data_IF_994038914996
#
_entry.id   IF_994038914996
#
_cell.length_a   1.000
_cell.length_b   1.000
_cell.length_c   1.000
_cell.angle_alpha   90.00
_cell.angle_beta   90.00
_cell.angle_gamma   90.00
#
_symmetry.space_group_name_H-M   'P 1'
#
loop_
_entity.id
_entity.type
_entity.pdbx_description
1 polymer ?
#
# COMPACT_ATOMS: atom_id res chain seq x y z
N UNK A 1 52.02 33.27 -15.80
CA UNK A 1 52.18 33.90 -17.13
C UNK A 1 50.58 34.32 -16.94
N UNK A 2 50.16 35.64 -16.68
CA UNK A 2 49.28 36.24 -16.76
C UNK A 2 48.31 36.21 -18.05
N UNK A 3 46.91 36.28 -18.52
CA UNK A 3 45.85 36.70 -19.13
C UNK A 3 44.80 36.95 -18.86
N UNK A 4 44.69 38.13 -18.87
CA UNK A 4 43.48 39.38 -18.44
C UNK A 4 41.89 38.73 -18.99
N UNK A 5 41.23 39.25 -18.40
CA UNK A 5 39.96 40.43 -18.30
C UNK A 5 39.61 40.61 -19.98
N UNK A 6 38.55 40.20 -20.37
CA UNK A 6 37.43 41.27 -20.82
C UNK A 6 36.01 40.76 -20.69
N UNK A 7 35.54 42.10 -20.02
CA UNK A 7 34.48 42.48 -19.89
C UNK A 7 33.18 42.56 -21.23
N UNK A 8 32.21 42.27 -21.47
CA UNK A 8 31.16 42.82 -22.46
C UNK A 8 29.96 43.04 -21.70
N UNK A 9 29.75 44.19 -21.46
CA UNK A 9 28.00 44.68 -21.13
C UNK A 9 27.80 44.98 -22.47
N UNK A 10 26.18 44.47 -22.44
CA UNK A 10 25.14 45.44 -23.48
C UNK A 10 23.94 45.28 -22.09
N UNK A 11 23.89 46.35 -22.48
CA UNK A 11 22.54 47.18 -21.67
C UNK A 11 21.52 46.94 -23.23
N UNK A 12 20.29 46.39 -23.25
CA UNK A 12 18.96 46.78 -24.02
C UNK A 12 17.71 46.90 -22.83
N UNK A 13 17.78 47.95 -22.88
CA UNK A 13 16.56 48.95 -22.62
C UNK A 13 15.31 48.56 -23.43
N UNK A 14 14.05 48.02 -22.97
CA UNK A 14 12.90 48.26 -24.35
C UNK A 14 11.73 48.83 -23.13
N UNK A 15 11.37 49.66 -23.89
CA UNK A 15 10.11 50.29 -23.79
C UNK A 15 9.00 50.27 -23.16
N UNK A 16 8.51 50.33 -22.30
CA UNK A 16 6.84 50.68 -21.91
C UNK A 16 5.97 50.95 -23.26
N UNK A 17 4.92 50.19 -23.22
CA UNK A 17 3.93 50.41 -24.20
C UNK A 17 2.66 49.69 -23.35
N UNK A 18 1.97 50.70 -22.70
CA UNK A 18 0.64 50.52 -21.69
C UNK A 18 -0.20 50.69 -22.97
N UNK A 19 -1.36 49.45 -22.95
CA UNK A 19 -3.12 49.80 -23.12
C UNK A 19 -3.51 49.51 -21.84
N UNK A 20 -4.04 50.02 -21.02
CA UNK A 20 -5.57 49.86 -20.25
C UNK A 20 -6.77 49.51 -21.04
N UNK A 21 -7.21 48.61 -21.10
CA UNK A 21 -8.47 48.06 -21.66
C UNK A 21 -9.28 47.38 -20.58
N UNK A 22 -9.88 48.98 -19.72
CA UNK A 22 -10.97 48.60 -18.43
C UNK A 22 -12.20 47.91 -19.28
N UNK A 23 -12.26 46.59 -18.77
CA UNK A 23 -13.80 45.70 -18.77
C UNK A 23 -14.08 45.47 -17.48
N UNK A 24 -15.04 46.07 -17.09
CA UNK A 24 -16.12 46.39 -16.39
C UNK A 24 -17.59 45.53 -16.90
N UNK A 25 -16.85 43.64 -16.15
CA UNK A 25 -18.10 43.19 -16.08
C UNK A 25 -18.93 42.91 -14.76
N UNK A 26 -19.72 43.58 -14.76
CA UNK A 26 -20.66 43.42 -13.13
C UNK A 26 -21.03 41.73 -13.42
N UNK A 27 -20.46 40.83 -12.74
CA UNK A 27 -21.06 39.48 -12.61
C UNK A 27 -21.60 39.60 -11.00
N UNK A 28 -22.85 39.62 -11.39
CA UNK A 28 -24.04 39.49 -9.61
C UNK A 28 -23.51 38.43 -9.26
N UNK A 29 -23.52 37.99 -8.00
CA UNK A 29 -23.59 36.82 -7.26
C UNK A 29 -25.06 35.92 -7.70
N UNK A 30 -24.96 34.87 -7.84
CA UNK A 30 -25.65 34.08 -7.45
C UNK A 30 -24.43 33.15 -7.07
N UNK A 31 -25.00 33.03 -5.23
CA UNK A 31 -24.49 32.27 -4.50
C UNK A 31 -25.63 30.81 -4.14
N UNK A 32 -25.13 29.92 -5.09
CA UNK A 32 -26.20 28.72 -5.56
C UNK A 32 -25.21 27.77 -4.79
N UNK A 33 -25.71 27.96 -3.30
CA UNK A 33 -25.43 26.75 -2.11
C UNK A 33 -26.42 25.66 -2.87
N UNK A 34 -25.32 24.70 -3.10
CA UNK A 34 -26.36 23.18 -3.36
C UNK A 34 -26.29 22.73 -2.26
N UNK A 35 -27.24 22.99 -1.11
CA UNK A 35 -28.14 22.39 -0.11
C UNK A 35 -28.37 21.25 -1.48
N UNK A 36 -27.82 20.08 -0.90
CA UNK A 36 -27.80 18.26 -1.38
C UNK A 36 -29.71 18.43 -0.42
N UNK A 37 -30.64 18.72 -1.01
CA UNK A 37 -31.99 18.61 -0.21
C UNK A 37 -32.12 17.31 0.21
N UNK A 38 -31.49 16.72 1.70
CA UNK A 38 -32.23 15.67 1.92
C UNK A 38 -33.98 15.64 1.93
N UNK A 39 -34.10 14.50 1.30
CA UNK A 39 -35.33 14.00 1.05
C UNK A 39 -35.77 13.88 2.30
N UNK A 40 -37.12 15.11 3.15
CA UNK A 40 -37.85 15.07 3.87
C UNK A 40 -38.84 13.83 3.98
N UNK A 41 -38.04 12.58 5.16
CA UNK A 41 -38.93 11.59 5.32
C UNK A 41 -40.48 12.26 5.86
N UNK A 42 -41.34 11.76 5.47
CA UNK A 42 -43.06 12.18 6.02
C UNK A 42 -42.73 11.18 7.31
N UNK A 43 -43.74 11.87 8.42
CA UNK A 43 -43.82 11.58 9.86
C UNK A 43 -44.75 10.08 9.35
N UNK A 44 -44.87 9.47 8.78
CA UNK A 44 -45.95 8.84 8.82
C UNK A 44 -45.51 6.80 8.72
N UNK A 45 -44.65 6.37 8.86
CA UNK A 45 -43.97 5.42 8.74
C UNK A 45 -43.75 5.23 10.84
N UNK A 46 -44.70 4.88 11.30
CA UNK A 46 -44.55 4.27 12.68
C UNK A 46 -44.74 2.81 12.77
N UNK A 47 -44.29 2.10 12.53
CA UNK A 47 -43.88 0.71 12.53
C UNK A 47 -43.14 -0.15 11.84
N UNK A 48 -42.19 -0.38 11.72
CA UNK A 48 -41.75 -1.23 11.15
C UNK A 48 -40.33 -1.49 12.35
N UNK A 49 -41.03 -2.22 13.56
CA UNK A 49 -40.23 -3.05 14.83
C UNK A 49 -39.55 -4.46 13.88
N UNK A 50 -38.29 -4.64 13.84
CA UNK A 50 -37.54 -5.50 13.13
C UNK A 50 -38.32 -6.97 13.99
N UNK A 51 -38.80 -7.96 13.12
CA UNK A 51 -38.94 -8.93 13.29
C UNK A 51 -38.16 -9.53 14.52
N UNK A 52 -38.46 -10.59 15.32
CA UNK A 52 -37.51 -11.23 16.36
C UNK A 52 -36.86 -12.44 15.43
N UNK A 53 -35.51 -11.68 15.10
CA UNK A 53 -34.43 -12.72 14.27
C UNK A 53 -33.88 -12.09 13.12
N UNK A 54 -34.00 -10.91 13.16
CA UNK A 54 -33.97 -9.89 12.12
C UNK A 54 -32.22 -9.50 12.68
N UNK A 55 -30.93 -9.60 11.22
CA UNK A 55 -29.73 -9.18 11.99
C UNK A 55 -29.71 -7.97 12.15
N UNK A 56 -28.61 -7.35 12.88
CA UNK A 56 -28.62 -6.09 13.32
C UNK A 56 -28.25 -4.84 11.89
N UNK A 57 -28.95 -3.66 11.77
CA UNK A 57 -28.46 -3.46 10.70
C UNK A 57 -27.67 -2.84 10.55
N UNK A 58 -26.22 -3.04 11.12
CA UNK A 58 -25.07 -2.62 10.88
C UNK A 58 -24.76 -3.92 10.14
N UNK A 59 -24.84 -5.17 10.43
CA UNK A 59 -24.52 -6.41 10.14
C UNK A 59 -25.21 -6.54 8.74
N UNK A 60 -26.07 -6.08 8.39
CA UNK A 60 -26.68 -5.69 6.85
C UNK A 60 -26.41 -5.24 6.13
N UNK A 61 -25.83 -4.21 6.48
CA UNK A 61 -25.50 -2.49 5.75
C UNK A 61 -23.38 -3.64 5.46
N UNK A 62 -23.07 -4.14 6.21
CA UNK A 62 -21.99 -4.92 5.95
C UNK A 62 -22.27 -5.78 4.47
N UNK A 63 -22.86 -6.82 5.19
CA UNK A 63 -23.13 -7.64 4.09
C UNK A 63 -23.65 -7.06 2.60
N UNK A 64 -24.23 -6.13 2.63
CA UNK A 64 -24.80 -5.68 1.46
C UNK A 64 -23.65 -4.85 1.05
N UNK A 65 -22.64 -4.23 1.50
CA UNK A 65 -21.72 -3.87 1.29
C UNK A 65 -20.55 -4.82 0.40
N UNK A 66 -20.39 -5.81 0.76
CA UNK A 66 -19.96 -6.99 0.51
C UNK A 66 -20.42 -7.12 -0.70
N UNK A 67 -21.81 -7.55 -1.01
CA UNK A 67 -22.50 -8.05 -2.20
C UNK A 67 -21.97 -6.83 -3.15
N UNK A 68 -22.33 -5.39 -3.24
CA UNK A 68 -22.46 -4.48 -4.00
C UNK A 68 -21.20 -4.77 -4.42
N UNK A 69 -19.99 -4.14 -3.67
CA UNK A 69 -18.94 -4.52 -3.91
C UNK A 69 -17.90 -5.40 -4.90
N UNK A 70 -18.59 -6.44 -5.05
CA UNK A 70 -18.18 -8.06 -5.33
C UNK A 70 -19.44 -7.58 -7.12
N UNK A 71 -20.25 -7.32 -6.75
CA UNK A 71 -21.55 -7.04 -8.47
C UNK A 71 -20.75 -6.14 -9.02
N UNK A 72 -20.09 -4.86 -8.55
CA UNK A 72 -19.31 -3.83 -9.20
C UNK A 72 -18.04 -4.27 -8.96
N UNK A 73 -17.52 -5.38 -9.33
CA UNK A 73 -16.03 -5.49 -8.98
C UNK A 73 -15.04 -4.47 -9.01
N UNK A 74 -15.62 -3.98 -7.53
CA UNK A 74 -13.98 -2.64 -6.77
C UNK A 74 -13.25 -3.37 -6.78
N UNK A 75 -12.38 -2.28 -7.52
CA UNK A 75 -11.23 -2.78 -6.90
C UNK A 75 -10.32 -1.19 -6.51
N UNK A 76 -10.42 -1.58 -4.53
CA UNK A 76 -10.34 -0.46 -3.68
C UNK A 76 -8.78 -0.18 -3.95
N UNK A 77 -7.97 -0.17 -5.19
CA UNK A 77 -6.94 0.39 -5.16
C UNK A 77 -6.80 1.62 -5.99
N UNK A 78 -7.83 1.17 -6.97
CA UNK A 78 -8.27 2.75 -7.83
C UNK A 78 -9.71 3.22 -7.01
N UNK A 79 -10.58 2.63 -7.09
CA UNK A 79 -12.39 2.93 -6.63
C UNK A 79 -12.16 4.08 -5.68
N UNK A 80 -10.75 4.15 -4.61
CA UNK A 80 -10.62 4.50 -3.00
C UNK A 80 -11.93 4.71 -2.36
N UNK A 81 -12.78 3.86 -2.10
CA UNK A 81 -14.02 4.01 -1.42
C UNK A 81 -14.03 2.38 -0.32
N UNK A 82 -13.74 2.77 0.42
CA UNK A 82 -13.56 2.13 1.93
C UNK A 82 -14.82 2.48 3.05
N UNK A 83 -15.83 1.99 3.37
CA UNK A 83 -16.55 2.17 4.43
C UNK A 83 -16.73 1.23 5.42
N UNK A 84 -17.09 1.38 6.46
CA UNK A 84 -17.19 1.05 7.75
C UNK A 84 -18.49 0.87 8.57
N UNK A 85 -18.98 -0.05 8.59
CA UNK A 85 -20.70 0.52 9.58
C UNK A 85 -20.29 -0.34 10.89
N UNK A 86 -21.32 0.43 11.79
CA UNK A 86 -21.66 0.69 12.90
C UNK A 86 -22.91 0.97 13.48
N UNK A 87 -23.42 0.95 14.60
CA UNK A 87 -24.69 1.34 14.83
C UNK A 87 -25.24 2.56 14.99
N UNK A 88 -25.98 2.92 14.25
CA UNK A 88 -26.61 4.69 14.41
C UNK A 88 -26.69 5.14 16.09
N UNK A 89 -26.99 6.32 15.93
CA UNK A 89 -27.01 7.30 16.78
C UNK A 89 -28.04 7.36 17.55
N UNK A 90 -29.07 7.84 16.21
CA UNK A 90 -30.75 7.69 16.18
C UNK A 90 -31.31 6.37 16.70
N UNK A 91 -30.85 5.22 16.56
CA UNK A 91 -31.63 3.89 17.07
C UNK A 91 -33.11 3.64 16.20
N UNK A 92 -33.09 4.48 15.24
CA UNK A 92 -34.16 4.32 14.29
C UNK A 92 -34.31 2.64 13.71
N UNK A 93 -35.47 1.87 13.50
CA UNK A 93 -35.11 1.11 12.85
C UNK A 93 -34.72 0.99 11.50
N UNK A 94 -33.76 0.18 10.74
CA UNK A 94 -33.25 0.49 9.46
C UNK A 94 -32.07 1.12 9.42
N UNK A 95 -31.35 2.07 10.73
CA UNK A 95 -30.49 2.86 10.37
C UNK A 95 -28.71 2.55 11.03
N UNK A 96 -28.00 2.73 10.36
CA UNK A 96 -26.66 1.95 10.43
C UNK A 96 -25.98 3.61 10.21
N UNK A 97 -24.90 3.54 11.45
CA UNK A 97 -23.61 4.35 10.91
C UNK A 97 -22.89 3.46 10.06
N UNK A 98 -22.52 4.58 9.40
CA UNK A 98 -21.33 4.78 8.00
C UNK A 98 -20.14 5.54 8.15
N UNK A 99 -19.08 4.91 7.89
CA UNK A 99 -17.68 5.59 8.38
C UNK A 99 -16.51 5.43 7.42
N UNK A 100 -15.89 6.11 6.81
CA UNK A 100 -14.79 6.08 5.49
C UNK A 100 -14.49 7.08 4.84
N UNK A 101 -13.80 6.27 3.97
CA UNK A 101 -13.54 7.49 2.52
C UNK A 101 -14.10 6.73 1.19
N UNK A 102 -14.39 7.90 0.18
CA UNK A 102 -14.76 7.69 -0.81
C UNK A 102 -13.86 8.73 -1.90
N UNK A 103 -13.47 7.98 -3.16
CA UNK A 103 -12.70 9.28 -3.81
C UNK A 103 -13.69 9.03 -5.11
N UNK A 104 -15.06 8.31 -4.70
CA UNK A 104 -16.32 7.94 -6.07
C UNK A 104 -17.16 8.14 -5.36
N UNK A 105 -17.98 9.51 -5.41
CA UNK A 105 -19.09 10.08 -4.63
C UNK A 105 -20.16 9.86 -5.91
N UNK A 106 -20.40 9.41 -7.02
CA UNK A 106 -21.45 8.48 -7.74
C UNK A 106 -21.43 7.60 -7.52
N UNK A 107 -20.79 6.60 -6.86
CA UNK A 107 -20.35 4.77 -6.84
C UNK A 107 -20.98 5.00 -5.44
N UNK A 108 -20.74 5.79 -4.48
CA UNK A 108 -21.41 5.91 -2.79
C UNK A 108 -22.41 6.00 -3.12
N UNK A 109 -23.18 6.93 -3.65
CA UNK A 109 -24.96 7.58 -4.17
C UNK A 109 -25.20 5.98 -4.60
N UNK A 110 -24.76 5.30 -5.38
CA UNK A 110 -25.02 4.17 -6.40
C UNK A 110 -25.57 3.59 -4.78
N UNK A 111 -24.64 2.87 -4.06
CA UNK A 111 -24.39 2.03 -2.78
C UNK A 111 -25.81 2.43 -1.85
N UNK A 112 -26.06 3.56 -1.65
CA UNK A 112 -26.86 4.31 -0.39
C UNK A 112 -28.12 4.61 -1.24
N UNK A 113 -28.50 4.54 -2.62
CA UNK A 113 -30.04 3.83 -3.21
C UNK A 113 -30.07 2.27 -3.35
N UNK A 114 -29.40 1.59 -3.38
CA UNK A 114 -29.54 0.15 -3.50
C UNK A 114 -29.62 -0.33 -1.94
N UNK A 115 -28.86 0.44 -0.88
CA UNK A 115 -29.49 0.32 0.57
C UNK A 115 -30.80 0.91 0.96
N UNK A 116 -31.20 1.81 0.68
CA UNK A 116 -32.53 2.48 0.78
C UNK A 116 -33.75 1.70 0.46
N UNK A 117 -33.52 0.39 -1.22
CA UNK A 117 -34.64 -0.21 -1.62
C UNK A 117 -34.54 -1.54 -0.68
N UNK A 118 -33.40 -1.75 0.34
CA UNK A 118 -34.13 -2.64 1.52
C UNK A 118 -33.99 -2.38 2.89
N UNK A 119 -34.38 -0.97 2.88
CA UNK A 119 -34.95 -0.60 4.15
C UNK A 119 -34.17 0.12 4.92
N UNK A 120 -32.72 0.25 4.48
CA UNK A 120 -31.69 0.99 5.38
C UNK A 120 -31.05 2.28 5.26
N UNK A 121 -31.29 3.10 5.84
CA UNK A 121 -30.69 4.05 5.69
C UNK A 121 -29.41 4.77 6.29
N UNK A 122 -28.61 5.57 6.36
CA UNK A 122 -27.50 6.23 6.82
C UNK A 122 -27.46 7.11 7.57
N UNK A 123 -26.72 7.50 8.71
CA UNK A 123 -25.82 8.14 9.34
C UNK A 123 -24.70 8.36 9.12
N UNK A 124 -23.94 9.17 7.68
CA UNK A 124 -23.01 8.81 7.08
C UNK A 124 -22.15 10.24 7.77
N UNK A 125 -21.03 9.13 7.94
CA UNK A 125 -19.41 10.37 8.14
C UNK A 125 -18.21 9.99 7.33
N UNK A 126 -18.47 9.93 6.12
CA UNK A 126 -17.90 9.53 5.06
C UNK A 126 -16.89 10.45 4.45
N UNK A 127 -15.50 10.61 5.05
CA UNK A 127 -14.80 11.41 3.87
C UNK A 127 -14.67 11.47 2.47
N UNK A 128 -14.78 12.73 1.92
CA UNK A 128 -14.58 12.59 0.88
C UNK A 128 -12.74 12.76 0.11
N UNK A 129 -12.04 11.92 -0.73
CA UNK A 129 -10.53 12.02 -0.88
C UNK A 129 -9.98 11.76 -2.09
N UNK A 130 -8.88 12.52 -2.88
CA UNK A 130 -8.33 13.58 -1.87
C UNK A 130 -9.14 14.88 -1.18
N UNK A 131 -8.59 15.25 -0.03
CA UNK A 131 -8.94 16.43 0.47
C UNK A 131 -7.95 17.67 0.15
N UNK A 132 -7.98 18.25 -0.79
CA UNK A 132 -6.36 19.40 -1.84
C UNK A 132 -6.14 20.46 -0.28
N UNK A 133 -7.35 20.75 0.19
CA UNK A 133 -7.22 21.97 1.58
C UNK A 133 -6.37 21.24 2.11
N UNK A 134 -6.23 19.97 2.66
CA UNK A 134 -5.38 19.57 3.69
C UNK A 134 -4.14 19.20 3.37
N UNK A 135 -4.21 18.80 1.78
CA UNK A 135 -2.60 18.28 1.65
C UNK A 135 -1.20 19.62 1.84
N UNK A 136 -1.83 20.63 1.65
CA UNK A 136 -0.57 21.90 1.33
C UNK A 136 0.51 21.68 0.35
N UNK A 137 -0.23 20.81 -0.99
CA UNK A 137 0.83 20.85 -1.97
C UNK A 137 1.67 19.61 -1.65
N UNK A 138 1.96 19.36 -0.51
CA UNK A 138 2.38 17.81 -0.03
C UNK A 138 1.63 16.53 -0.48
N UNK A 139 0.94 15.84 -2.20
CA UNK A 139 1.23 14.90 -2.39
C UNK A 139 1.56 13.50 -2.47
N UNK A 140 2.79 14.18 -1.72
CA UNK A 140 3.68 12.43 -1.45
C UNK A 140 4.22 12.29 -0.86
N UNK A 141 4.10 10.99 0.33
CA UNK A 141 4.96 10.55 1.25
C UNK A 141 6.35 9.97 0.96
N UNK A 142 7.11 9.51 1.30
CA UNK A 142 8.45 8.31 1.40
C UNK A 142 8.82 8.19 2.48
N UNK A 143 8.95 6.91 3.23
CA UNK A 143 9.25 6.67 4.40
C UNK A 143 10.36 7.11 4.34
N UNK A 144 10.41 7.48 5.88
CA UNK A 144 12.33 8.10 5.65
C UNK A 144 12.73 7.00 7.44
N UNK A 145 12.21 6.11 8.18
CA UNK A 145 12.16 5.73 8.81
C UNK A 145 12.95 4.17 8.74
N UNK A 146 13.18 3.38 9.25
CA UNK A 146 13.40 2.11 9.30
C UNK A 146 12.04 0.98 8.51
N UNK A 147 11.21 1.08 10.07
CA UNK A 147 10.16 0.71 9.54
C UNK A 147 9.36 1.71 10.54
N UNK A 148 7.37 1.54 9.59
CA UNK A 148 6.48 2.59 10.60
C UNK A 148 5.25 1.44 10.73
N UNK A 149 4.05 1.93 11.49
CA UNK A 149 3.29 1.20 11.23
C UNK A 149 1.90 1.88 10.42
N UNK A 150 1.30 1.69 9.21
CA UNK A 150 -0.07 1.88 9.09
C UNK A 150 -1.29 1.31 9.85
N UNK A 151 -2.24 2.62 10.39
CA UNK A 151 -3.37 2.13 11.00
C UNK A 151 -4.81 2.32 10.07
N UNK A 152 -5.86 1.52 10.56
CA UNK A 152 -6.82 1.34 9.77
C UNK A 152 -8.08 2.30 10.49
N UNK A 153 -7.27 3.18 11.63
CA UNK A 153 -8.53 3.99 12.01
C UNK A 153 -7.61 5.59 11.92
N UNK A 154 -8.61 6.31 11.81
CA UNK A 154 -8.44 7.92 12.18
C UNK A 154 -8.23 8.06 13.64
N UNK A 155 -6.59 8.57 13.60
CA UNK A 155 -6.55 9.19 14.95
C UNK A 155 -7.03 9.92 15.85
N UNK A 156 -7.99 10.79 14.74
CA UNK A 156 -8.72 11.36 16.42
C UNK A 156 -9.67 10.77 16.85
N UNK A 157 -10.26 9.50 16.06
CA UNK A 157 -11.23 8.91 16.52
C UNK A 157 -10.86 8.04 18.45
N UNK A 158 -10.00 8.59 18.84
CA UNK A 158 -9.46 8.17 20.31
C UNK A 158 -10.06 7.38 20.98
N UNK A 159 -9.80 6.03 21.30
CA UNK A 159 -10.79 5.58 22.40
C UNK A 159 -11.34 4.00 21.83
N UNK A 160 -11.29 3.88 20.46
CA UNK A 160 -10.87 2.76 19.93
C UNK A 160 -9.81 1.73 19.88
N UNK A 161 -9.15 0.37 19.94
CA UNK A 161 -8.18 -0.10 19.71
C UNK A 161 -7.85 -0.63 18.40
N UNK A 162 -6.54 0.49 18.63
CA UNK A 162 -5.99 0.84 16.65
C UNK A 162 -5.94 -0.34 16.31
N UNK A 163 -5.95 -0.84 15.36
CA UNK A 163 -4.93 -1.99 14.59
C UNK A 163 -4.22 -1.52 13.62
N UNK A 164 -3.31 -2.37 13.47
CA UNK A 164 -2.16 -1.91 12.48
C UNK A 164 -2.70 -2.35 11.46
N UNK A 165 -2.88 -2.17 10.28
CA UNK A 165 -3.06 -2.92 9.27
C UNK A 165 -1.71 -3.38 8.01
N UNK A 166 -0.86 -3.05 8.02
CA UNK A 166 0.04 -3.74 8.00
C UNK A 166 1.61 -2.55 8.35
N UNK A 167 3.01 -2.63 8.48
CA UNK A 167 4.37 -2.41 8.42
C UNK A 167 4.61 -1.85 6.97
N UNK A 168 5.18 -0.87 6.97
CA UNK A 168 5.63 0.07 5.47
C UNK A 168 7.31 0.09 5.93
N UNK A 169 8.06 0.24 5.49
CA UNK A 169 9.48 0.19 5.37
C UNK A 169 10.28 1.45 4.70
N UNK A 170 11.26 1.93 5.10
CA UNK A 170 12.53 2.86 4.42
C UNK A 170 11.94 2.63 3.35
N UNK A 171 11.96 3.88 2.30
CA UNK A 171 12.08 4.19 1.36
C UNK A 171 10.67 3.72 0.07
N UNK A 172 9.99 3.33 1.30
CA UNK A 172 8.66 3.19 0.40
C UNK A 172 7.50 4.32 0.17
N UNK A 173 7.08 4.53 -1.17
CA UNK A 173 6.09 5.54 -1.94
C UNK A 173 4.92 5.11 -1.69
N UNK A 174 4.36 6.60 -1.47
CA UNK A 174 2.93 6.62 -0.96
C UNK A 174 1.87 7.48 -1.36
N UNK A 175 0.97 7.79 -2.34
CA UNK A 175 -0.42 9.06 -2.14
C UNK A 175 -0.12 9.67 -0.87
N UNK A 176 -0.52 11.03 -0.64
CA UNK A 176 -1.20 11.32 0.19
C UNK A 176 -2.84 11.72 -0.30
N UNK A 177 -3.44 10.89 0.45
CA UNK A 177 -5.20 11.26 0.22
C UNK A 177 -5.24 12.80 1.15
N UNK A 178 -5.39 12.96 2.52
CA UNK A 178 -5.81 13.56 3.18
C UNK A 178 -4.53 14.02 4.50
N UNK A 179 -4.73 14.97 5.07
CA UNK A 179 -3.74 15.60 6.64
C UNK A 179 -4.54 16.12 7.50
N UNK A 180 -4.34 15.49 8.71
CA UNK A 180 -4.41 16.44 9.76
C UNK A 180 -4.03 17.70 10.37
N UNK A 181 -4.97 18.45 10.19
CA UNK A 181 -4.18 20.03 10.50
C UNK A 181 -3.53 19.55 12.00
N UNK A 182 -2.08 20.15 12.33
CA UNK A 182 -1.28 19.98 13.69
C UNK A 182 -2.47 21.42 14.53
N UNK A 183 -2.30 20.95 15.10
CA UNK A 183 -3.61 21.99 16.21
C UNK A 183 -2.05 21.94 17.15
N UNK A 184 -2.44 23.26 17.92
CA UNK A 184 -1.03 24.16 19.06
C UNK A 184 -0.78 22.79 19.63
N UNK A 185 -1.08 21.62 19.61
CA UNK A 185 -0.20 20.89 20.35
C UNK A 185 0.77 20.03 19.79
N UNK A 186 1.91 19.89 20.29
CA UNK A 186 3.40 19.55 19.77
C UNK A 186 3.08 17.87 19.45
N UNK A 187 2.28 17.29 19.26
CA UNK A 187 1.95 15.90 18.55
C UNK A 187 2.06 16.02 17.01
N UNK A 188 2.48 15.25 16.69
CA UNK A 188 2.74 15.08 14.85
C UNK A 188 1.85 15.06 14.42
N UNK A 189 1.75 15.65 12.92
CA UNK A 189 0.55 15.24 12.18
C UNK A 189 0.04 13.75 12.00
N UNK A 190 -0.72 13.73 10.96
CA UNK A 190 -1.32 12.04 10.46
C UNK A 190 -1.48 12.79 9.13
N UNK A 191 -1.07 11.65 8.36
CA UNK A 191 -1.57 11.61 6.86
C UNK A 191 -1.96 10.45 6.83
N UNK A 192 -3.67 9.94 6.05
CA UNK A 192 -3.95 8.86 4.99
C UNK A 192 -3.58 9.11 3.76
N UNK A 193 -2.70 7.48 3.59
CA UNK A 193 -1.54 7.49 2.80
C UNK A 193 -2.49 6.27 1.91
N UNK A 194 -2.38 6.22 0.49
CA UNK A 194 -2.07 4.80 -0.40
C UNK A 194 -0.91 4.44 -0.37
N UNK A 195 -0.80 3.31 -0.19
CA UNK A 195 0.59 2.58 -0.56
C UNK A 195 0.66 1.98 -1.88
N UNK A 196 1.88 1.08 -1.98
CA UNK A 196 2.10 0.92 -3.35
C UNK A 196 1.08 -0.26 -3.79
N UNK A 197 0.53 -0.93 -3.03
CA UNK A 197 0.03 -2.51 -3.69
C UNK A 197 -1.71 -1.80 -3.46
N UNK A 198 -2.06 -0.25 -3.22
CA UNK A 198 -3.69 0.12 -3.23
C UNK A 198 -3.59 0.36 -1.67
N UNK A 199 -3.12 0.29 -0.54
CA UNK A 199 -3.85 -0.01 0.85
C UNK A 199 -4.08 1.09 1.15
N UNK A 200 -4.97 1.25 1.94
CA UNK A 200 -5.22 2.53 2.58
C UNK A 200 -4.65 2.75 3.88
N UNK A 201 -4.40 3.54 4.96
CA UNK A 201 -4.30 4.11 6.21
C UNK A 201 -4.09 4.91 6.31
N UNK A 202 -3.93 5.02 7.73
CA UNK A 202 -2.93 6.66 8.37
C UNK A 202 -1.56 6.43 9.20
N UNK A 203 -0.98 7.31 8.76
CA UNK A 203 0.79 7.08 9.17
C UNK A 203 1.17 8.18 9.96
N UNK A 204 1.47 8.45 10.84
CA UNK A 204 2.20 9.49 11.64
C UNK A 204 2.91 10.06 10.19
N UNK A 205 3.10 11.97 10.07
CA UNK A 205 4.14 12.41 9.28
C UNK A 205 4.83 12.38 10.20
N UNK A 206 5.43 12.58 11.28
CA UNK A 206 7.12 12.02 11.58
C UNK A 206 7.67 11.27 10.85
N UNK A 207 7.31 9.72 10.28
CA UNK A 207 7.77 9.14 9.62
C UNK A 207 7.90 8.91 8.60
N UNK A 208 7.24 10.14 7.82
CA UNK A 208 7.57 10.57 6.24
C UNK A 208 8.55 11.73 6.16
N UNK A 209 9.26 11.81 4.97
CA UNK A 209 9.90 12.49 3.59
C UNK A 209 8.47 13.21 2.93
N UNK A 210 7.74 14.25 3.60
CA UNK A 210 6.67 14.71 2.79
C UNK A 210 7.08 15.26 1.58
N UNK A 211 6.72 15.50 0.07
CA UNK A 211 7.25 15.92 -1.10
C UNK A 211 5.81 16.51 -1.72
N UNK A 212 6.05 17.44 -2.47
CA UNK A 212 5.35 18.30 -3.13
C UNK A 212 5.40 17.30 -4.74
N UNK A 213 4.64 17.24 -6.17
CA UNK A 213 4.88 16.88 -7.08
C UNK A 213 6.40 16.86 -8.00
N UNK A 214 6.59 17.93 -7.81
CA UNK A 214 8.01 18.18 -8.33
C UNK A 214 9.34 17.96 -7.77
N UNK A 215 9.42 17.36 -6.61
CA UNK A 215 10.13 17.17 -5.22
C UNK A 215 10.27 15.38 -6.13
N UNK A 216 8.78 14.90 -5.84
CA UNK A 216 8.52 13.47 -5.65
C UNK A 216 9.39 13.02 -6.83
N UNK A 217 9.13 13.87 -8.39
CA UNK A 217 9.04 13.87 -9.83
C UNK A 217 11.17 13.74 -9.77
N UNK A 218 11.53 14.38 -8.98
CA UNK A 218 13.04 14.54 -8.81
C UNK A 218 13.51 13.59 -8.24
N UNK A 219 12.94 13.13 -7.15
CA UNK A 219 13.46 11.87 -6.56
C UNK A 219 13.53 10.77 -7.39
N UNK A 220 12.40 10.56 -8.29
CA UNK A 220 12.46 9.18 -8.83
C UNK A 220 13.02 9.16 -10.11
N UNK A 221 13.59 10.50 -10.81
CA UNK A 221 14.46 10.51 -11.98
C UNK A 221 15.89 10.15 -11.89
N UNK A 222 16.36 10.27 -9.86
CA UNK A 222 17.58 10.02 -9.80
C UNK A 222 17.73 8.46 -9.59
N UNK A 223 19.21 8.51 -10.23
CA UNK A 223 19.76 7.38 -9.96
C UNK A 223 19.20 6.35 -9.16
N UNK A 224 19.12 4.90 -8.73
CA UNK A 224 18.84 4.05 -7.67
C UNK A 224 19.83 3.28 -7.09
N UNK A 225 20.32 2.72 -5.73
CA UNK A 225 20.71 1.33 -5.56
C UNK A 225 19.80 0.62 -4.89
N UNK A 226 19.55 -0.56 -5.57
CA UNK A 226 18.49 -1.42 -4.89
C UNK A 226 19.31 -2.52 -3.20
N UNK A 227 18.43 -2.52 -2.57
CA UNK A 227 19.01 -3.44 -1.50
C UNK A 227 19.10 -4.56 -1.48
N UNK A 228 20.12 -5.45 -1.86
CA UNK A 228 20.09 -7.13 -1.92
C UNK A 228 19.73 -7.84 -1.01
N UNK A 229 19.63 -7.41 0.24
CA UNK A 229 19.33 -8.27 1.87
C UNK A 229 18.43 -7.56 2.58
N UNK A 230 18.00 -7.91 3.72
CA UNK A 230 17.50 -8.04 4.57
C UNK A 230 17.62 -7.09 5.45
N UNK A 231 17.39 -5.90 6.18
CA UNK A 231 18.68 -5.65 7.75
C UNK A 231 19.34 -5.09 7.32
N UNK A 232 19.54 -4.33 5.95
CA UNK A 232 20.90 -3.25 5.32
C UNK A 232 20.96 -2.40 6.52
N UNK A 233 22.30 -2.54 7.12
CA UNK A 233 22.45 -1.33 7.51
C UNK A 233 23.07 0.28 7.03
N UNK A 234 22.60 1.21 6.57
CA UNK A 234 22.61 2.24 6.71
C UNK A 234 23.31 2.99 7.85
N UNK A 235 24.39 4.08 7.90
CA UNK A 235 25.25 4.41 8.50
C UNK A 235 24.98 6.20 7.87
N UNK A 236 24.30 6.86 8.82
CA UNK A 236 24.48 8.20 8.33
C UNK A 236 25.38 9.10 8.59
N UNK A 237 26.15 10.12 7.64
CA UNK A 237 27.51 10.49 8.23
C UNK A 237 27.58 11.51 9.21
N UNK A 238 26.37 12.51 9.93
CA UNK A 238 26.60 12.78 11.39
C UNK A 238 26.75 12.15 12.34
N UNK A 239 26.65 10.94 12.32
CA UNK A 239 26.67 10.17 13.72
C UNK A 239 25.38 9.95 14.04
N UNK A 240 24.29 10.52 13.09
CA UNK A 240 23.39 10.01 13.80
C UNK A 240 22.68 8.57 13.69
N UNK A 241 21.72 8.19 14.64
CA UNK A 241 21.13 6.45 14.54
C UNK A 241 21.22 5.39 13.45
N UNK A 242 21.57 4.59 13.36
CA UNK A 242 21.32 3.57 12.11
C UNK A 242 20.03 3.85 11.96
N UNK A 243 19.90 3.65 10.13
CA UNK A 243 19.18 3.19 10.05
C UNK A 243 19.17 1.82 9.41
N UNK A 244 18.04 1.15 8.75
CA UNK A 244 18.13 -0.62 8.55
C UNK A 244 16.86 -0.56 7.14
N UNK A 245 17.40 -0.66 6.08
CA UNK A 245 16.64 -0.97 4.96
C UNK A 245 16.54 -1.97 4.20
N UNK A 246 14.95 -2.57 4.10
CA UNK A 246 14.63 -3.67 3.77
C UNK A 246 14.82 -4.57 2.19
N UNK A 247 15.32 -5.58 2.16
CA UNK A 247 15.50 -6.10 0.69
C UNK A 247 14.20 -5.69 -0.36
N UNK A 248 15.41 -5.64 -1.24
CA UNK A 248 14.35 -5.02 -2.47
C UNK A 248 13.83 -3.46 -2.50
N UNK A 249 14.11 -2.88 -1.50
CA UNK A 249 14.06 -1.36 -1.38
C UNK A 249 14.82 -0.20 -1.86
N UNK A 250 14.53 0.87 -2.90
CA UNK A 250 15.14 1.38 -3.58
C UNK A 250 15.84 2.75 -3.02
N UNK A 251 16.67 3.21 -3.18
CA UNK A 251 17.16 4.70 -2.38
C UNK A 251 18.32 5.42 -3.35
N UNK A 252 17.97 6.44 -3.56
CA UNK A 252 18.79 7.75 -4.46
C UNK A 252 20.29 7.41 -4.15
N UNK A 253 20.93 7.11 -5.18
CA UNK A 253 22.96 6.80 -4.68
C UNK A 253 23.60 7.65 -5.73
N UNK A 254 24.18 8.68 -4.54
CA UNK A 254 25.01 9.42 -4.61
C UNK A 254 26.68 9.16 -5.17
N UNK A 255 27.08 7.97 -4.70
CA UNK A 255 28.13 7.10 -5.19
C UNK A 255 28.56 5.71 -5.26
N UNK A 256 29.41 5.05 -5.89
CA UNK A 256 29.44 3.74 -5.40
C UNK A 256 30.85 3.74 -5.49
N UNK A 257 31.62 3.13 -4.71
CA UNK A 257 32.45 2.41 -4.76
C UNK A 257 32.90 0.90 -4.27
N UNK A 258 34.29 0.26 -4.47
CA UNK A 258 34.22 -1.06 -4.52
C UNK A 258 33.51 -1.65 -3.06
N UNK A 259 34.28 -1.02 -2.07
CA UNK A 259 33.74 -1.27 -0.46
C UNK A 259 32.65 -0.76 -0.04
N UNK A 260 31.91 0.31 -0.97
CA UNK A 260 30.81 0.94 0.12
C UNK A 260 29.90 1.61 -1.26
N UNK A 261 28.61 2.13 -0.48
CA UNK A 261 27.94 2.76 -1.67
C UNK A 261 26.88 4.29 -0.77
N UNK A 262 27.38 5.37 -1.44
CA UNK A 262 26.55 6.24 -0.61
C UNK A 262 25.71 6.72 -1.25
N UNK A 263 24.00 6.46 -0.35
CA UNK A 263 23.25 6.93 -0.69
C UNK A 263 21.99 8.09 0.23
N UNK A 264 21.57 8.76 -0.47
CA UNK A 264 20.40 9.63 -0.19
C UNK A 264 19.51 9.15 1.01
N UNK A 265 19.05 9.23 2.09
CA UNK A 265 17.93 8.76 2.39
C UNK A 265 16.31 9.92 2.44
N UNK A 266 15.61 9.45 2.19
CA UNK A 266 14.37 10.27 1.97
C UNK A 266 14.54 11.79 2.43
N UNK A 267 14.52 11.63 3.64
CA UNK A 267 14.69 13.19 4.56
C UNK A 267 15.88 14.30 4.28
N UNK A 268 17.19 13.69 3.14
CA UNK A 268 17.86 14.20 2.79
C UNK A 268 19.16 14.33 3.24
N UNK A 269 19.10 13.25 4.55
CA UNK A 269 20.53 12.79 4.79
C UNK A 269 21.40 11.46 4.21
N UNK A 270 22.26 12.00 4.12
CA UNK A 270 23.33 10.73 3.30
C UNK A 270 23.77 9.81 4.36
N UNK A 271 23.83 9.12 3.74
CA UNK A 271 24.20 7.30 4.66
C UNK A 271 25.07 6.32 3.91
N UNK A 272 26.08 5.50 4.13
CA UNK A 272 26.19 4.82 3.70
C UNK A 272 26.58 3.36 4.03
N UNK A 273 26.58 2.31 2.94
CA UNK A 273 25.90 0.83 2.95
C UNK A 273 27.06 0.08 2.61
N UNK A 274 27.49 -1.38 3.23
CA UNK A 274 28.46 -2.04 2.62
C UNK A 274 28.49 -2.06 0.91
N UNK A 275 29.53 -2.26 0.80
CA UNK A 275 29.49 -2.45 -1.31
C UNK A 275 29.25 -3.59 -1.69
N UNK A 276 28.49 -4.68 -0.92
CA UNK A 276 28.35 -6.32 -1.46
C UNK A 276 26.66 -6.13 -0.97
N UNK A 277 25.88 -4.66 -0.20
CA UNK A 277 24.59 -4.96 0.25
C UNK A 277 23.61 -4.25 -0.30
N UNK A 278 23.71 -3.31 -1.72
CA UNK A 278 23.43 -2.94 -3.05
C UNK A 278 23.79 -3.20 -4.15
N UNK A 279 22.60 -2.96 -5.28
CA UNK A 279 22.89 -3.28 -6.54
C UNK A 279 22.30 -1.69 -6.81
N UNK A 280 22.89 -1.29 -8.55
CA UNK A 280 22.52 -0.76 -9.75
C UNK A 280 21.12 -1.23 -9.71
N UNK A 281 19.92 -0.37 -9.87
CA UNK A 281 18.41 -0.95 -9.89
C UNK A 281 18.42 -1.02 -11.41
N UNK A 282 18.74 -0.30 -12.13
CA UNK A 282 18.51 -1.04 -13.81
C UNK A 282 19.03 -2.02 -14.11
N UNK A 283 20.52 -2.67 -13.66
CA UNK A 283 21.16 -3.64 -13.79
C UNK A 283 20.46 -4.72 -12.89
N UNK A 284 20.12 -4.52 -11.76
CA UNK A 284 19.32 -5.50 -11.44
C UNK A 284 17.44 -5.95 -11.74
N UNK A 285 16.42 -4.39 -12.45
CA UNK A 285 15.80 -4.98 -12.92
C UNK A 285 15.83 -5.98 -14.52
N UNK A 286 16.63 -5.62 -15.13
CA UNK A 286 17.17 -6.16 -16.44
C UNK A 286 17.37 -7.90 -16.23
N UNK A 287 18.14 -8.09 -15.35
CA UNK A 287 18.67 -9.01 -14.61
C UNK A 287 17.07 -9.96 -14.50
N UNK A 288 16.15 -9.31 -13.22
CA UNK A 288 15.20 -10.13 -13.07
C UNK A 288 13.91 -10.21 -14.11
N UNK A 289 13.93 -9.70 -15.15
CA UNK A 289 13.16 -9.46 -16.31
C UNK A 289 13.13 -10.43 -17.34
N UNK A 290 14.74 -10.69 -17.75
CA UNK A 290 15.49 -11.51 -18.72
C UNK A 290 15.17 -12.98 -18.07
N UNK A 291 15.33 -13.12 -16.55
CA UNK A 291 15.00 -14.21 -15.43
C UNK A 291 13.45 -14.88 -15.83
N UNK A 292 12.66 -13.87 -15.55
CA UNK A 292 10.93 -13.98 -15.97
C UNK A 292 10.65 -14.69 -16.98
N UNK A 293 11.38 -13.81 -17.90
CA UNK A 293 11.10 -14.00 -19.51
C UNK A 293 11.82 -15.39 -20.00
N UNK A 294 12.68 -15.43 -19.93
CA UNK A 294 14.00 -16.16 -20.47
C UNK A 294 13.65 -17.52 -20.04
N UNK A 295 13.56 -18.06 -18.21
CA UNK A 295 13.54 -19.03 -18.13
C UNK A 295 12.41 -18.79 -16.68
N UNK A 296 11.11 -18.63 -16.61
CA UNK A 296 10.20 -19.11 -15.91
C UNK A 296 10.48 -20.14 -14.38
N UNK A 297 10.80 -21.62 -15.00
CA UNK A 297 11.56 -22.23 -13.99
C UNK A 297 12.19 -21.89 -13.02
N UNK A 298 13.67 -21.43 -14.12
CA UNK A 298 14.80 -20.91 -12.73
C UNK A 298 14.60 -19.73 -12.31
N UNK A 299 13.62 -18.73 -12.39
CA UNK A 299 12.90 -17.71 -11.65
C UNK A 299 11.98 -18.11 -10.23
N UNK A 300 11.41 -19.39 -10.69
CA UNK A 300 10.50 -20.24 -9.54
C UNK A 300 11.72 -20.69 -8.45
N UNK A 301 12.52 -21.14 -9.38
CA UNK A 301 13.87 -21.66 -8.06
C UNK A 301 14.65 -20.30 -6.94
N UNK A 302 15.01 -19.49 -7.81
CA UNK A 302 15.13 -17.72 -7.59
C UNK A 302 14.91 -17.59 -6.58
N UNK A 303 12.90 -17.29 -6.81
CA UNK A 303 12.38 -17.10 -5.70
C UNK A 303 12.05 -18.29 -3.93
N UNK A 304 12.41 -19.52 -4.10
CA UNK A 304 12.88 -20.38 -3.31
C UNK A 304 13.99 -19.96 -2.84
N UNK A 305 15.00 -20.26 -3.32
CA UNK A 305 16.53 -19.50 -2.70
C UNK A 305 16.32 -18.19 -2.09
N UNK A 306 15.95 -17.31 -2.27
CA UNK A 306 15.59 -16.54 -1.90
C UNK A 306 14.65 -16.20 -0.44
N UNK A 307 14.07 -17.09 -0.37
CA UNK A 307 13.03 -17.52 0.77
C UNK A 307 13.74 -18.10 1.69
N UNK A 308 14.41 -19.44 1.56
CA UNK A 308 15.75 -19.77 1.97
C UNK A 308 16.83 -19.17 2.94
N UNK A 309 17.35 -18.03 1.82
CA UNK A 309 17.98 -16.73 2.70
C UNK A 309 17.74 -15.97 3.27
N UNK A 310 16.40 -16.44 3.53
CA UNK A 310 15.85 -15.32 4.81
C UNK A 310 15.42 -15.84 5.93
N UNK A 311 15.75 -17.46 6.41
CA UNK A 311 15.82 -18.35 7.14
C UNK A 311 16.25 -17.53 8.65
N UNK A 312 15.89 -17.52 9.68
CA UNK A 312 16.25 -16.43 10.76
C UNK A 312 15.89 -14.88 10.90
N UNK A 313 15.46 -14.34 9.92
CA UNK A 313 14.51 -13.06 9.86
C UNK A 313 13.95 -13.02 10.52
N UNK A 314 13.44 -12.20 11.42
CA UNK A 314 12.50 -11.46 12.64
C UNK A 314 11.07 -11.50 11.46
N UNK A 315 9.88 -11.73 11.47
CA UNK A 315 8.98 -11.10 11.18
C UNK A 315 8.86 -9.66 11.01
N UNK A 316 8.52 -9.20 12.03
CA UNK A 316 8.60 -7.25 12.27
C UNK A 316 9.84 -6.64 11.54
N UNK A 317 10.87 -7.40 10.99
CA UNK A 317 12.19 -6.88 10.47
C UNK A 317 11.54 -6.54 8.57
N UNK A 318 10.94 -7.94 8.26
CA UNK A 318 10.29 -7.93 7.05
C UNK A 318 9.37 -7.26 6.50
N UNK A 319 8.14 -6.86 7.11
CA UNK A 319 7.34 -5.41 7.28
C UNK A 319 6.36 -5.67 6.24
N UNK A 320 6.31 -7.38 5.73
CA UNK A 320 5.59 -7.80 5.05
C UNK A 320 5.31 -9.61 5.18
N UNK A 321 4.25 -10.11 4.66
CA UNK A 321 4.50 -11.70 4.36
C UNK A 321 5.50 -11.74 3.74
N UNK A 322 6.00 -13.06 4.24
CA UNK A 322 6.99 -13.57 3.52
C UNK A 322 7.29 -13.96 1.69
N UNK A 323 6.40 -13.97 1.15
CA UNK A 323 6.13 -13.78 -0.04
C UNK A 323 6.08 -12.63 -1.15
N UNK A 324 5.81 -11.74 -0.43
CA UNK A 324 5.57 -10.27 -0.65
C UNK A 324 7.23 -9.81 -0.61
N UNK A 325 7.98 -10.08 0.31
CA UNK A 325 9.26 -9.77 0.37
C UNK A 325 10.17 -10.65 -0.51
N UNK A 326 9.80 -11.46 -0.68
CA UNK A 326 10.50 -12.50 -1.57
C UNK A 326 10.37 -11.96 -2.99
N UNK A 327 9.07 -11.60 -3.44
CA UNK A 327 8.48 -11.51 -4.66
C UNK A 327 9.20 -9.54 -5.11
N UNK A 328 9.02 -8.96 -4.05
CA UNK A 328 9.66 -7.54 -4.00
C UNK A 328 11.34 -7.64 -3.89
N UNK A 329 12.20 -8.47 -3.79
CA UNK A 329 13.57 -9.09 -4.15
C UNK A 329 13.90 -8.81 -5.50
N UNK A 330 12.72 -9.64 -5.81
CA UNK A 330 12.56 -10.09 -7.77
C UNK A 330 12.27 -9.11 -8.41
N UNK A 331 12.03 -7.71 -8.20
CA UNK A 331 11.66 -6.80 -8.69
C UNK A 331 10.00 -7.02 -8.94
N UNK A 332 9.40 -7.16 -8.22
CA UNK A 332 7.50 -7.77 -8.25
C UNK A 332 7.16 -6.83 -7.03
N UNK A 333 6.35 -5.99 -6.92
CA UNK A 333 5.53 -5.90 -6.00
C UNK A 333 4.05 -5.97 -5.79
N UNK A 334 3.66 -7.30 -5.03
CA UNK A 334 2.59 -8.02 -4.94
C UNK A 334 1.71 -7.43 -3.18
N UNK A 335 0.58 -7.49 -3.90
CA UNK A 335 -0.54 -6.74 -2.30
C UNK A 335 -0.02 -7.44 -0.93
N UNK A 336 0.25 -6.67 -0.30
CA UNK A 336 0.70 -7.30 1.35
C UNK A 336 -0.42 -8.16 2.02
N UNK A 337 -1.37 -7.93 1.84
CA UNK A 337 -2.46 -8.54 2.01
C UNK A 337 -2.68 -10.24 1.27
N UNK A 338 -2.74 -11.03 2.07
CA UNK A 338 -2.05 -12.48 2.30
C UNK A 338 -3.53 -12.70 1.29
N UNK A 339 -4.74 -12.13 1.38
CA UNK A 339 -6.15 -13.13 0.78
C UNK A 339 -6.15 -12.72 -0.63
N UNK A 340 -5.66 -11.65 -0.86
CA UNK A 340 -5.20 -10.61 -2.08
C UNK A 340 -4.05 -11.78 -2.77
N UNK A 341 -3.07 -11.69 -1.64
CA UNK A 341 -1.75 -12.20 -2.91
C UNK A 341 -2.53 -13.90 -3.33
N UNK A 342 -3.64 -14.35 -2.61
CA UNK A 342 -3.93 -15.73 -2.66
C UNK A 342 -4.28 -15.33 -4.11
N UNK A 343 -5.11 -14.41 -4.49
CA UNK A 343 -6.36 -14.61 -5.74
C UNK A 343 -5.75 -13.64 -6.76
N UNK A 344 -4.05 -13.26 -6.67
CA UNK A 344 -3.37 -13.57 -7.59
C UNK A 344 -2.95 -14.14 -9.43
N UNK A 345 -3.60 -15.80 -9.11
CA UNK A 345 -3.83 -16.53 -10.08
C UNK A 345 -4.62 -17.69 -9.73
N UNK A 346 -4.85 -18.41 -10.28
CA UNK A 346 -5.94 -20.00 -10.38
C UNK A 346 -5.07 -20.50 -9.37
N UNK A 347 -5.71 -21.07 -8.25
CA UNK A 347 -5.10 -21.79 -7.13
C UNK A 347 -4.77 -23.32 -8.03
N UNK A 348 -3.33 -24.05 -7.56
CA UNK A 348 -2.72 -25.41 -8.08
C UNK A 348 -3.97 -26.24 -7.31
N UNK A 349 -4.81 -27.12 -8.48
CA UNK A 349 -5.83 -27.63 -8.27
C UNK A 349 -4.60 -29.37 -7.40
N UNK A 350 -4.32 -29.09 -6.26
CA UNK A 350 -3.36 -30.15 -5.84
C UNK A 350 -3.71 -30.51 -4.64
N UNK A 351 -3.68 -32.24 -4.48
CA UNK A 351 -3.55 -32.77 -3.32
C UNK A 351 -3.00 -32.54 -2.08
N UNK A 352 -3.94 -32.39 -1.19
CA UNK A 352 -3.26 -31.72 0.53
C UNK A 352 -1.56 -32.49 0.78
N UNK A 353 -1.02 -33.52 -0.01
CA UNK A 353 0.42 -33.98 0.08
C UNK A 353 1.20 -33.48 -0.38
N UNK A 354 1.57 -31.95 -1.62
CA UNK A 354 1.95 -31.03 -2.14
C UNK A 354 3.13 -31.86 -3.10
N UNK A 355 1.94 -33.06 -3.89
CA UNK A 355 2.98 -34.02 -4.69
C UNK A 355 3.24 -33.02 -5.92
N UNK A 356 2.45 -32.02 -6.56
CA UNK A 356 2.24 -31.20 -7.60
C UNK A 356 3.48 -29.92 -7.66
N UNK A 357 3.71 -29.59 -6.21
CA UNK A 357 4.35 -28.37 -5.79
C UNK A 357 5.79 -28.30 -6.82
N UNK A 358 6.14 -27.21 -6.76
CA UNK A 358 7.46 -26.77 -7.59
C UNK A 358 7.73 -25.85 -6.37
N UNK A 359 9.41 -25.95 -6.28
CA UNK A 359 10.68 -24.92 -5.95
C UNK A 359 9.23 -23.43 -6.22
N UNK A 360 8.85 -22.36 -5.28
CA UNK A 360 8.91 -21.01 -5.66
C UNK A 360 7.40 -20.60 -5.41
N UNK A 361 6.56 -22.07 -5.65
CA UNK A 361 4.89 -21.82 -5.38
C UNK A 361 4.66 -21.45 -4.13
N UNK A 362 4.10 -20.16 -3.75
CA UNK A 362 3.43 -20.07 -3.17
C UNK A 362 2.43 -20.21 -2.25
N UNK A 363 2.76 -20.78 -0.71
CA UNK A 363 1.53 -21.73 -0.45
C UNK A 363 0.46 -20.83 0.67
N UNK A 364 -0.28 -21.05 1.40
CA UNK A 364 -1.35 -20.40 2.05
C UNK A 364 -1.93 -21.57 2.80
N UNK A 365 -2.14 -21.01 4.20
CA UNK A 365 -2.24 -21.80 5.37
C UNK A 365 -3.40 -20.49 5.76
N UNK A 366 -4.43 -21.50 6.99
CA UNK A 366 -5.61 -20.85 7.26
C UNK A 366 -6.62 -21.50 7.81
N UNK A 367 -7.62 -21.14 7.82
CA UNK A 367 -8.73 -21.72 8.69
C UNK A 367 -10.22 -21.62 7.75
N UNK A 368 -11.66 -22.41 7.63
CA UNK A 368 -12.21 -22.32 6.19
C UNK A 368 -12.67 -21.58 5.44
N UNK A 369 -11.08 -21.61 4.76
CA UNK A 369 -10.60 -21.31 3.14
C UNK A 369 -10.16 -20.57 3.14
N UNK A 370 -10.45 -19.46 5.07
CA UNK A 370 -9.74 -18.07 4.81
C UNK A 370 -8.38 -18.28 4.64
N UNK A 371 -6.97 -17.76 3.73
CA UNK A 371 -5.60 -17.74 3.92
C UNK A 371 -5.15 -16.80 5.42
N UNK A 372 -4.45 -16.78 5.81
CA UNK A 372 -4.29 -16.57 7.17
C UNK A 372 -2.93 -16.16 7.38
N UNK A 373 -1.90 -17.13 6.66
CA UNK A 373 -0.71 -17.19 6.23
C UNK A 373 0.03 -17.50 5.43
N UNK A 374 0.72 -17.16 4.76
CA UNK A 374 1.52 -17.63 3.39
C UNK A 374 3.31 -18.28 3.77
N UNK A 375 3.86 -18.70 3.02
CA UNK A 375 5.02 -19.35 2.74
C UNK A 375 5.29 -19.42 1.34
N UNK A 376 6.64 -20.47 1.06
CA UNK A 376 7.26 -20.69 -0.42
C UNK A 376 8.02 -21.78 -0.28
N UNK A 377 7.16 -22.76 -1.38
CA UNK A 377 7.54 -24.19 -1.16
C UNK A 377 9.20 -24.09 -1.99
N UNK A 378 9.97 -24.70 -1.00
CA UNK A 378 11.29 -24.90 -1.37
C UNK A 378 12.07 -26.53 -2.00
N UNK A 379 10.80 -27.43 -2.20
CA UNK A 379 10.72 -28.76 -2.44
C UNK A 379 11.36 -29.62 -1.37
N UNK A 380 10.88 -31.14 -1.84
CA UNK A 380 10.58 -32.01 -1.07
C UNK A 380 10.53 -32.42 0.64
N UNK A 381 9.30 -31.93 0.29
CA UNK A 381 8.04 -31.48 1.52
C UNK A 381 8.45 -30.25 2.39
N UNK A 382 9.16 -29.72 1.76
CA UNK A 382 9.82 -28.25 2.85
C UNK A 382 9.10 -26.83 2.19
N UNK A 383 8.82 -25.75 3.22
CA UNK A 383 8.62 -24.67 2.84
C UNK A 383 9.43 -23.87 3.58
N UNK A 384 9.69 -22.21 2.97
CA UNK A 384 9.72 -21.44 4.05
C UNK A 384 8.71 -20.12 4.51
N UNK A 385 8.37 -20.16 5.69
CA UNK A 385 6.75 -19.17 6.35
C UNK A 385 7.61 -18.82 7.72
N UNK A 386 6.73 -17.93 7.91
CA UNK A 386 7.30 -17.07 9.36
C UNK A 386 6.54 -18.09 10.13
N UNK A 387 7.68 -18.64 11.63
CA UNK A 387 7.23 -19.80 12.44
C UNK A 387 6.58 -18.62 13.15
N UNK A 388 5.25 -18.99 13.33
CA UNK A 388 4.23 -18.35 14.74
C UNK A 388 4.79 -18.55 16.18
N UNK A 389 5.62 -19.25 16.20
CA UNK A 389 6.14 -20.08 17.57
C UNK A 389 7.64 -18.91 17.81
N UNK A 390 8.08 -18.82 16.71
CA UNK A 390 9.54 -18.13 16.69
C UNK A 390 9.19 -16.23 16.33
N UNK A 391 8.35 -16.23 15.31
CA UNK A 391 8.41 -15.08 15.04
C UNK A 391 8.94 -14.74 14.25
N UNK A 392 9.44 -16.36 13.69
CA UNK A 392 11.03 -15.70 12.20
C UNK A 392 10.80 -16.75 11.43
N UNK A 393 11.11 -16.06 10.26
CA UNK A 393 11.43 -16.96 8.79
C UNK A 393 12.48 -18.27 9.39
N UNK A 394 11.61 -19.75 9.17
CA UNK A 394 12.03 -20.70 9.03
C UNK A 394 11.80 -21.59 8.12
N UNK A 395 12.90 -22.91 7.92
CA UNK A 395 12.42 -23.91 7.12
C UNK A 395 11.43 -24.94 8.19
N UNK A 396 10.46 -25.26 7.38
CA UNK A 396 8.98 -26.23 7.94
C UNK A 396 8.69 -27.15 6.81
N UNK A 397 8.08 -28.32 7.49
CA UNK A 397 7.93 -29.86 7.21
C UNK A 397 6.38 -29.45 6.64
N UNK A 398 5.56 -30.04 5.22
CA UNK A 398 4.58 -30.03 5.72
C UNK A 398 3.70 -31.19 6.18
N UNK A 399 4.35 -32.10 6.23
CA UNK A 399 4.13 -33.48 7.10
C UNK A 399 3.80 -33.16 8.79
N UNK A 400 4.99 -32.02 9.14
CA UNK A 400 4.54 -31.96 10.66
C UNK A 400 3.21 -30.65 10.89
N UNK A 401 3.23 -29.93 9.90
CA UNK A 401 1.24 -29.19 10.26
C UNK A 401 0.13 -30.06 10.75
N UNK A 402 0.49 -31.63 10.04
CA UNK A 402 -0.84 -32.43 10.29
C UNK A 402 -0.46 -32.96 11.63
N UNK A 403 0.93 -32.97 12.30
CA UNK A 403 0.72 -33.41 13.80
C UNK A 403 0.90 -32.24 14.62
N UNK A 404 0.73 -30.99 14.51
CA UNK A 404 0.94 -29.62 15.34
C UNK A 404 -0.58 -29.21 15.35
N UNK A 405 -1.50 -29.57 14.68
CA UNK A 405 -2.97 -28.72 14.92
C UNK A 405 -3.06 -28.59 16.52
N UNK A 406 -2.75 -29.30 17.48
CA UNK A 406 -3.31 -29.39 18.73
C UNK A 406 -2.05 -28.04 19.45
N UNK A 407 -1.62 -27.28 18.47
CA UNK A 407 -0.69 -26.15 19.30
C UNK A 407 -1.40 -24.61 19.29
N UNK A 408 -1.35 -23.80 20.29
CA UNK A 408 -1.75 -22.62 20.98
C UNK A 408 -1.88 -21.77 19.50
N UNK A 409 -0.10 -21.69 18.77
CA UNK A 409 -0.27 -21.11 17.84
C UNK A 409 0.38 -22.11 16.30
N UNK A 410 -0.07 -22.01 15.50
CA UNK A 410 -0.11 -22.79 14.06
C UNK A 410 -0.08 -21.55 13.24
N UNK A 411 0.23 -21.85 11.94
CA UNK A 411 0.22 -21.35 10.52
C UNK A 411 -1.04 -21.61 10.11
N UNK A 412 -2.07 -22.56 11.05
CA UNK A 412 -3.34 -22.74 10.36
C UNK A 412 -3.12 -24.18 9.12
N UNK A 413 -4.20 -24.83 8.43
CA UNK A 413 -3.69 -25.91 7.68
C UNK A 413 -3.48 -25.01 6.49
N UNK A 414 -2.81 -26.79 6.05
CA UNK A 414 -2.49 -26.06 4.03
C UNK A 414 -3.70 -26.15 3.35
N UNK A 415 -4.26 -24.83 2.55
CA UNK A 415 -5.46 -24.63 1.89
C UNK A 415 -4.99 -24.49 0.51
N UNK A 416 -4.29 -24.01 -0.40
CA UNK A 416 -3.26 -24.49 -1.62
C UNK A 416 -2.19 -23.47 -1.96
N UNK A 417 -1.88 -23.76 -2.90
CA UNK A 417 -0.85 -23.42 -3.41
C UNK A 417 -1.43 -21.82 -4.73
N UNK A 418 0.00 -21.53 -5.38
CA UNK A 418 -0.36 -20.81 -6.07
C UNK A 418 1.42 -20.97 -7.32
N UNK A 419 1.47 -21.10 -7.85
CA UNK A 419 2.41 -20.76 -9.22
C UNK A 419 1.99 -19.93 -9.87
N UNK A 420 3.01 -18.76 -9.80
CA UNK A 420 3.23 -17.73 -11.12
C UNK A 420 3.77 -18.06 -11.95
N UNK A 421 2.94 -18.56 -12.83
CA UNK A 421 2.70 -18.40 -14.51
C UNK A 421 3.52 -17.58 -15.26
N UNK A 422 3.98 -17.42 -16.67
CA UNK A 422 4.26 -15.93 -17.51
C UNK A 422 2.94 -15.05 -17.81
N UNK A 423 1.98 -15.63 -17.77
CA UNK A 423 0.74 -15.16 -17.64
C UNK A 423 0.04 -14.09 -15.95
N UNK A 424 0.50 -14.84 -15.31
CA UNK A 424 0.38 -14.30 -13.59
C UNK A 424 1.43 -13.52 -13.46
N UNK A 425 2.63 -13.44 -14.34
CA UNK A 425 3.31 -12.23 -14.16
C UNK A 425 3.46 -11.03 -14.71
N UNK A 426 2.00 -11.56 -15.45
CA UNK A 426 1.69 -10.05 -16.59
C UNK A 426 0.43 -9.45 -15.63
N UNK A 427 0.10 -10.18 -14.39
CA UNK A 427 -1.09 -9.58 -13.77
C UNK A 427 -1.28 -8.10 -13.34
N UNK A 428 -1.84 -7.14 -14.09
CA UNK A 428 -1.36 -5.60 -13.05
C UNK A 428 -1.37 -5.48 -11.70
N UNK A 429 -1.98 -6.45 -10.80
CA UNK A 429 -1.72 -6.30 -9.56
C UNK A 429 -0.29 -6.96 -9.36
N UNK A 430 0.43 -7.47 -10.11
CA UNK A 430 1.71 -7.49 -9.43
C UNK A 430 2.63 -6.61 -10.69
N UNK A 431 3.18 -5.54 -10.41
CA UNK A 431 3.89 -4.75 -11.10
C UNK A 431 5.14 -4.78 -10.70
N UNK A 432 6.47 -4.94 -11.64
CA UNK A 432 7.57 -4.41 -11.71
C UNK A 432 7.91 -2.87 -11.06
N UNK A 433 9.00 -2.57 -10.09
CA UNK A 433 8.91 -1.09 -10.07
C UNK A 433 9.12 -0.44 -11.01
N UNK A 434 9.96 -0.51 -12.30
CA UNK A 434 9.60 -0.05 -13.73
C UNK A 434 8.06 0.19 -14.40
N UNK A 435 7.01 -0.59 -13.83
CA UNK A 435 5.85 -0.25 -14.68
C UNK A 435 5.13 -0.10 -13.46
N UNK A 436 5.21 0.08 -12.42
CA UNK A 436 4.30 0.38 -11.05
C UNK A 436 4.60 2.31 -11.23
N UNK A 437 2.91 2.63 -11.55
CA UNK A 437 2.67 3.86 -11.49
C UNK A 437 3.76 5.41 -10.66
N UNK A 438 3.62 4.84 -9.39
CA UNK A 438 3.81 5.35 -8.49
C UNK A 438 5.30 5.64 -8.80
N UNK A 439 6.32 5.10 -9.47
CA UNK A 439 7.29 5.03 -9.94
C UNK A 439 7.64 5.77 -11.16
N UNK A 440 6.55 6.01 -12.44
CA UNK A 440 6.38 6.50 -13.30
C UNK A 440 7.33 7.94 -13.03
N UNK A 441 7.86 8.63 -14.19
CA UNK A 441 8.10 10.01 -14.03
C UNK A 441 6.93 10.71 -15.48
N UNK A 442 6.00 11.52 -14.95
CA UNK A 442 5.57 12.20 -13.68
C UNK A 442 4.58 10.74 -12.89
N UNK A 443 4.50 10.51 -11.98
CA UNK A 443 4.11 9.74 -11.42
C UNK A 443 2.65 9.36 -11.59
N UNK A 444 2.03 8.24 -11.96
CA UNK A 444 0.46 8.00 -12.61
C UNK A 444 -0.57 7.16 -12.01
N UNK A 445 -1.69 6.99 -12.16
CA UNK A 445 -2.46 6.79 -11.07
C UNK A 445 -2.53 4.67 -11.37
N UNK A 446 -2.98 4.18 -10.34
CA UNK A 446 -2.37 2.76 -10.01
C UNK A 446 -3.99 2.41 -11.23
N UNK A 447 -3.50 1.60 -11.96
CA UNK A 447 -4.68 0.86 -13.11
C UNK A 447 -5.60 -0.10 -12.03
N UNK A 448 -6.47 -0.41 -12.46
CA UNK A 448 -7.53 -1.84 -12.16
C UNK A 448 -6.95 -3.09 -12.62
N UNK A 449 -6.88 -3.85 -11.98
CA UNK A 449 -6.59 -4.94 -11.78
C UNK A 449 -7.41 -6.09 -11.25
N UNK A 450 -8.05 -7.51 -12.02
CA UNK A 450 -8.84 -8.49 -11.48
C UNK A 450 -8.25 -9.43 -10.59
N UNK A 451 -7.95 -9.46 -9.52
CA UNK A 451 -7.79 -10.59 -8.74
C UNK A 451 -9.20 -11.44 -9.18
N UNK A 452 -8.81 -12.87 -9.31
CA UNK A 452 -9.78 -13.80 -9.35
C UNK A 452 -10.39 -14.77 -8.37
#
# INVERSE_FOLDING_TARGET
MAFASTRSSADSRFILGGLLLTLALAVLGSESACAAAQPSVSADNAANIPAPGEAPSEERAAQLWKNFADAEALDYRVDLLALQFGPAASRLPGAAAVTGISAEPALLAKFFAAAARQGLSFESAVNQVPEPKSLDLMTWGIVKVGSAELMDLDPKTAGRTERTVRTVVLGERMRILKRTSVTASDAPGWALVQCLDGRLGWISESWLALKNDMAFVSWNRQNAAVMRRPNTELRPENGDALVFAEAGIQLYQLEHQPDYWEVLLPDGRKAKAAGTALEDVSAWQQREEELRRSSPSAYLKALAASAEGLVGSKAEVLGAPLPVVVLRMHDLLAPADIDRLARLGAPLSGERDGAELKAGDLMFFGEHDEPQSAGIWLGEGRFAAVDPQTDRVAVLKLSDLRQNAKKTKTLGTFLWALRLKPQELQNPCLLSSRSHPFFQTPPAELKRCQLR
#
